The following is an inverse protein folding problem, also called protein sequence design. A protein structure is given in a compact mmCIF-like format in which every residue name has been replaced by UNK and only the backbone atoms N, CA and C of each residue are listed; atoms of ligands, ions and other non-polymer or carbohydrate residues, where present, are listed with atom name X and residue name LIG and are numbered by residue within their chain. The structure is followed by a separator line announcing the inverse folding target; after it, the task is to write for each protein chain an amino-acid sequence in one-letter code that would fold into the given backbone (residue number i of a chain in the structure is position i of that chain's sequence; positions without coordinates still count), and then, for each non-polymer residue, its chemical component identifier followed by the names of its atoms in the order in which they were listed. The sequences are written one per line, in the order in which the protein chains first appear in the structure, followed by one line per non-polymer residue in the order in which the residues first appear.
data_IF_761837692724
#
_entry.id   IF_761837692724
#
_cell.length_a   1.000
_cell.length_b   1.000
_cell.length_c   1.000
_cell.angle_alpha   90.00
_cell.angle_beta   90.00
_cell.angle_gamma   90.00
#
_symmetry.space_group_name_H-M   'P 1'
#
loop_
_entity.id
_entity.type
_entity.pdbx_description
1 polymer ?
#
# COMPACT_ATOMS: atom_id res chain seq x y z
N UNK A 1 -25.02 30.11 -15.07
CA UNK A 1 -23.91 30.56 -13.80
C UNK A 1 -23.42 29.27 -13.86
N UNK A 2 -22.30 28.74 -14.03
CA UNK A 2 -21.31 27.54 -13.10
C UNK A 2 -20.91 28.01 -12.31
N UNK A 3 -21.26 27.02 -11.02
CA UNK A 3 -20.99 26.48 -10.13
C UNK A 3 -19.79 25.85 -9.94
N UNK A 4 -18.37 26.31 -9.93
CA UNK A 4 -17.22 25.43 -9.80
C UNK A 4 -17.23 24.19 -8.35
N UNK A 5 -17.35 23.19 -7.89
CA UNK A 5 -17.43 22.50 -6.80
C UNK A 5 -16.25 22.87 -6.23
N UNK A 6 -16.13 23.07 -5.08
CA UNK A 6 -14.78 23.00 -4.32
C UNK A 6 -13.88 22.11 -4.40
N UNK A 7 -12.77 22.44 -4.17
CA UNK A 7 -11.23 21.34 -4.04
C UNK A 7 -11.91 19.79 -3.44
N UNK A 8 -11.43 18.92 -4.08
CA UNK A 8 -11.78 17.75 -3.22
C UNK A 8 -10.19 17.84 -2.26
N UNK A 9 -10.67 17.96 -0.76
CA UNK A 9 -9.47 17.55 -0.02
C UNK A 9 -9.04 16.37 0.33
N UNK A 10 -7.70 15.92 0.09
CA UNK A 10 -7.12 14.21 0.12
C UNK A 10 -6.68 14.37 1.51
N UNK A 11 -6.41 13.62 1.95
CA UNK A 11 -6.12 13.03 3.38
C UNK A 11 -4.55 12.68 3.30
N UNK A 12 -4.37 12.42 4.42
CA UNK A 12 -2.36 12.32 4.57
C UNK A 12 -2.63 10.52 4.16
N UNK A 13 -1.40 10.34 2.82
CA UNK A 13 -1.17 8.73 2.55
C UNK A 13 -1.10 7.82 4.05
N UNK A 14 -2.26 7.23 4.21
CA UNK A 14 -2.24 5.80 4.98
C UNK A 14 -0.61 5.22 5.14
N UNK A 15 -0.41 4.57 6.74
CA UNK A 15 0.81 4.43 6.84
C UNK A 15 0.55 2.82 6.02
N UNK A 16 2.19 2.57 5.46
CA UNK A 16 2.38 1.37 5.00
C UNK A 16 1.88 0.38 5.94
N UNK A 17 0.87 -1.41 5.26
CA UNK A 17 0.67 -1.72 5.95
C UNK A 17 1.51 -3.04 6.86
N UNK A 18 1.22 -3.36 7.61
CA UNK A 18 2.65 -4.16 8.29
C UNK A 18 2.02 -6.34 7.89
N UNK A 19 3.07 -6.83 7.82
CA UNK A 19 2.82 -8.01 7.70
C UNK A 19 2.21 -9.01 9.00
N UNK A 20 1.54 -9.80 8.56
CA UNK A 20 0.84 -10.55 9.30
C UNK A 20 1.41 -11.66 9.84
N UNK A 21 1.76 -12.17 11.26
CA UNK A 21 2.66 -13.28 11.87
C UNK A 21 2.34 -14.26 10.94
N UNK A 22 3.27 -15.36 10.57
CA UNK A 22 2.56 -16.51 10.19
C UNK A 22 1.94 -16.91 8.40
N UNK A 23 2.43 -15.45 8.33
CA UNK A 23 1.23 -15.55 6.70
C UNK A 23 2.74 -15.28 5.69
N UNK A 24 2.86 -16.22 4.87
CA UNK A 24 4.04 -16.28 4.22
C UNK A 24 3.71 -15.33 2.86
N UNK A 25 2.52 -15.25 2.27
CA UNK A 25 2.57 -14.40 1.43
C UNK A 25 2.34 -12.63 1.93
N UNK A 26 2.37 -12.82 3.09
CA UNK A 26 2.08 -11.19 3.66
C UNK A 26 4.10 -11.21 3.64
N UNK A 27 4.71 -11.97 4.35
CA UNK A 27 6.39 -12.14 4.07
C UNK A 27 7.19 -12.03 2.78
N UNK A 28 6.71 -12.61 1.96
CA UNK A 28 6.75 -11.97 0.45
C UNK A 28 6.83 -11.03 -0.30
N UNK A 29 5.55 -10.30 0.54
CA UNK A 29 4.96 -8.80 0.08
C UNK A 29 6.47 -8.30 1.14
N UNK A 30 6.56 -8.49 2.17
CA UNK A 30 7.39 -7.58 2.94
C UNK A 30 8.54 -7.29 2.37
N UNK A 31 9.37 -8.28 2.11
CA UNK A 31 10.59 -8.63 1.52
C UNK A 31 11.16 -8.23 -0.03
N UNK A 32 9.58 -8.65 -1.21
CA UNK A 32 9.81 -7.52 -2.03
C UNK A 32 9.61 -6.16 -1.75
N UNK A 33 9.19 -5.54 -1.03
CA UNK A 33 9.15 -4.05 -0.51
C UNK A 33 10.12 -3.62 -0.10
N UNK A 34 10.90 -4.21 0.84
CA UNK A 34 12.29 -3.96 1.66
C UNK A 34 13.53 -3.84 0.04
N UNK A 35 13.66 -4.85 -0.79
CA UNK A 35 13.94 -4.84 -2.02
C UNK A 35 14.02 -3.64 -2.81
N UNK A 36 12.57 -3.39 -3.20
CA UNK A 36 12.24 -2.42 -3.65
C UNK A 36 12.78 -0.88 -3.44
N UNK A 37 12.52 -1.07 -1.88
CA UNK A 37 13.14 0.47 -1.17
C UNK A 37 15.02 0.23 -1.30
N UNK A 38 15.25 -0.76 -1.39
CA UNK A 38 16.88 -0.16 -1.21
C UNK A 38 17.23 -0.54 -2.53
N UNK A 39 16.43 -0.33 -3.66
CA UNK A 39 16.77 0.55 -5.05
C UNK A 39 16.42 1.47 -5.61
N UNK A 40 15.18 1.83 -4.88
CA UNK A 40 14.59 3.28 -4.90
C UNK A 40 13.17 3.35 -5.79
N UNK A 41 12.70 1.88 -5.85
CA UNK A 41 11.43 1.55 -6.85
C UNK A 41 10.68 1.63 -5.90
N UNK A 42 9.71 3.10 -5.59
CA UNK A 42 9.10 3.98 -5.34
C UNK A 42 7.53 2.90 -5.90
N UNK A 43 7.47 2.68 -6.84
CA UNK A 43 6.50 2.11 -7.84
C UNK A 43 6.13 0.90 -6.97
N UNK A 44 7.02 -0.04 -7.23
CA UNK A 44 6.90 -1.27 -6.67
C UNK A 44 6.76 -1.51 -5.18
N UNK A 45 7.13 -0.58 -4.25
CA UNK A 45 6.93 -0.36 -2.79
C UNK A 45 5.51 0.08 -2.90
N UNK A 46 4.90 0.71 -3.13
CA UNK A 46 3.66 1.11 -3.34
C UNK A 46 2.62 -0.31 -3.77
N UNK A 47 2.67 -0.80 -5.07
CA UNK A 47 2.17 -2.19 -5.45
C UNK A 47 2.24 -3.04 -4.07
N UNK A 48 3.36 -3.25 -3.66
CA UNK A 48 3.55 -4.29 -2.69
C UNK A 48 2.39 -3.79 -1.36
N UNK A 49 2.52 -2.77 -0.99
CA UNK A 49 1.56 -2.18 -0.02
C UNK A 49 -0.31 -2.66 -0.48
N UNK A 50 -0.22 -2.09 -1.61
CA UNK A 50 -1.70 -2.15 -2.29
C UNK A 50 -1.85 -3.80 -1.91
N UNK A 51 -1.21 -4.59 -2.41
CA UNK A 51 -1.34 -6.16 -2.64
C UNK A 51 -1.16 -6.68 -1.34
N UNK A 52 -0.68 -6.02 -0.26
CA UNK A 52 -0.80 -6.79 1.19
C UNK A 52 -2.38 -6.16 2.00
N UNK A 53 -3.19 -4.91 1.69
CA UNK A 53 -3.83 -4.29 2.23
C UNK A 53 -5.00 -5.26 1.35
N UNK A 54 -4.58 -5.52 0.16
CA UNK A 54 -5.97 -6.16 -0.48
C UNK A 54 -6.39 -7.69 0.27
N UNK A 55 -4.71 -8.31 0.43
CA UNK A 55 -4.77 -9.65 0.62
C UNK A 55 -5.14 -9.76 2.14
N UNK A 56 -5.46 -8.51 3.26
CA UNK A 56 -5.88 -8.78 4.20
C UNK A 56 -7.32 -8.29 4.31
N UNK A 57 -7.69 -7.74 3.51
CA UNK A 57 -9.17 -7.99 3.66
C UNK A 57 -9.55 -8.90 2.72
N UNK A 58 -9.22 -9.67 1.78
CA UNK A 58 -9.42 -11.28 1.09
C UNK A 58 -9.69 -12.40 2.63
N UNK A 59 -8.85 -11.86 3.70
CA UNK A 59 -8.76 -13.12 4.47
C UNK A 59 -9.93 -12.03 5.59
N UNK A 60 -10.68 -13.39 6.57
CA UNK A 60 -11.35 -13.10 7.35
C UNK A 60 -11.01 -13.03 8.68
#
# INVERSE_FOLDING_TARGET
MTTMSPEPRLGFPLQAPKPQPGCARCADLARQRAEAQTVGDYSRVSDCNVRMRRHHQSRP
#
